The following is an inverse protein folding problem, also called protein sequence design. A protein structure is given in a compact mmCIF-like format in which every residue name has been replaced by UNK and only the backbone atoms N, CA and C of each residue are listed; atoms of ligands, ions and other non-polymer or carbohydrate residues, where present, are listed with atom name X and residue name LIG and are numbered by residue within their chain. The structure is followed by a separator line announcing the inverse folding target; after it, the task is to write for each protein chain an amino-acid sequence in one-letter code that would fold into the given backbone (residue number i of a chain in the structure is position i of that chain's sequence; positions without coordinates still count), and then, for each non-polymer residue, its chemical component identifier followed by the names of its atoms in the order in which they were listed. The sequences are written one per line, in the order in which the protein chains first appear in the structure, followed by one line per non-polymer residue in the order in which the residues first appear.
data_IF_958105657077
#
_entry.id   IF_958105657077
#
_cell.length_a   1.000
_cell.length_b   1.000
_cell.length_c   1.000
_cell.angle_alpha   90.00
_cell.angle_beta   90.00
_cell.angle_gamma   90.00
#
_symmetry.space_group_name_H-M   'P 1'
#
loop_
_entity.id
_entity.type
_entity.pdbx_description
1 polymer ?
#
# COMPACT_ATOMS: atom_id res chain seq x y z
N UNK A 1 -6.36 -7.06 -3.26
CA UNK A 1 -5.64 -5.29 -3.26
C UNK A 1 -4.59 -5.49 -4.53
N UNK A 2 -4.67 -4.63 -4.88
CA UNK A 2 -3.52 -3.87 -5.77
C UNK A 2 -3.49 -2.60 -5.49
N UNK A 3 -1.87 -2.32 -5.31
CA UNK A 3 -1.09 -1.24 -5.23
C UNK A 3 -0.18 -0.50 -6.10
N UNK A 4 -0.48 0.00 -7.12
CA UNK A 4 0.01 0.64 -8.04
C UNK A 4 0.56 1.84 -7.56
N UNK A 5 2.01 2.02 -8.48
CA UNK A 5 2.57 3.25 -8.38
C UNK A 5 3.20 3.60 -9.67
N UNK A 6 2.98 5.30 -10.06
CA UNK A 6 3.87 5.26 -11.08
C UNK A 6 5.47 5.62 -11.16
N UNK A 7 5.90 6.15 -12.31
CA UNK A 7 7.26 6.64 -12.23
C UNK A 7 7.62 7.99 -11.59
N UNK A 8 8.02 8.07 -10.57
CA UNK A 8 8.40 8.95 -9.87
C UNK A 8 9.41 10.29 -10.36
N UNK A 9 9.52 11.22 -10.17
CA UNK A 9 10.09 12.60 -10.89
C UNK A 9 11.84 12.20 -10.58
N UNK A 10 12.01 11.26 -9.58
CA UNK A 10 13.86 11.32 -9.17
C UNK A 10 14.37 9.99 -10.24
N UNK A 11 13.15 9.45 -11.21
CA UNK A 11 13.34 8.72 -11.76
C UNK A 11 13.18 7.01 -11.64
N UNK A 12 12.74 6.86 -9.96
CA UNK A 12 12.46 5.10 -9.73
C UNK A 12 10.93 5.00 -10.52
N UNK A 13 11.36 4.12 -11.44
CA UNK A 13 10.31 2.94 -11.95
C UNK A 13 9.06 2.72 -11.04
N UNK A 14 7.81 2.51 -12.38
CA UNK A 14 6.11 1.98 -11.67
C UNK A 14 6.10 0.81 -11.37
N UNK A 15 5.59 0.28 -10.43
CA UNK A 15 5.68 -1.14 -9.88
C UNK A 15 4.04 -1.27 -9.85
N UNK A 16 3.34 -2.33 -9.99
CA UNK A 16 2.42 -3.05 -9.49
C UNK A 16 2.40 -4.46 -8.16
N UNK A 17 1.99 -3.80 -7.04
CA UNK A 17 1.82 -5.19 -6.53
C UNK A 17 0.63 -5.66 -6.12
N UNK A 18 0.58 -6.74 -5.81
CA UNK A 18 -0.72 -7.40 -5.57
C UNK A 18 -0.99 -8.19 -4.78
N UNK A 19 -1.74 -8.39 -3.75
CA UNK A 19 -1.89 -8.77 -2.34
C UNK A 19 -3.61 -9.25 -1.84
N UNK A 20 -3.08 -10.28 -1.10
CA UNK A 20 -4.63 -10.78 0.19
C UNK A 20 -4.60 -9.38 0.88
N UNK A 21 -5.95 -9.01 1.15
CA UNK A 21 -6.30 -8.37 2.07
C UNK A 21 -7.86 -8.56 2.74
N UNK A 22 -7.86 -8.83 4.29
CA UNK A 22 -9.10 -9.09 4.91
C UNK A 22 -9.84 -8.01 5.65
N UNK A 23 -10.72 -7.82 5.73
CA UNK A 23 -11.78 -7.02 6.24
C UNK A 23 -12.57 -7.68 7.90
N UNK A 24 -11.92 -7.41 8.97
CA UNK A 24 -12.68 -8.53 10.21
C UNK A 24 -12.74 -6.92 11.08
N UNK A 25 -14.36 -7.00 11.39
CA UNK A 25 -14.89 -6.42 12.71
C UNK A 25 -14.49 -4.76 12.78
N UNK A 26 -14.56 -4.03 10.72
CA UNK A 26 -13.69 -2.84 10.20
C UNK A 26 -12.63 -2.45 10.53
N UNK A 27 -11.78 -3.73 10.74
CA UNK A 27 -10.22 -3.52 10.54
C UNK A 27 -9.70 -4.27 9.07
N UNK A 28 -9.26 -3.54 8.63
CA UNK A 28 -8.81 -3.36 7.55
C UNK A 28 -6.79 -4.22 7.38
N UNK A 29 -6.76 -5.57 7.21
CA UNK A 29 -5.16 -5.83 6.87
C UNK A 29 -4.95 -6.55 5.88
N UNK A 30 -3.76 -6.09 5.07
CA UNK A 30 -2.99 -6.53 4.49
C UNK A 30 -1.68 -6.78 4.13
N UNK A 31 -1.19 -7.93 3.70
CA UNK A 31 0.29 -8.15 3.97
C UNK A 31 0.93 -8.65 2.79
N UNK A 32 1.64 -7.85 1.85
CA UNK A 32 2.33 -8.15 0.63
C UNK A 32 4.24 -8.58 1.18
N UNK A 33 4.33 -10.50 1.15
CA UNK A 33 5.22 -11.19 1.80
C UNK A 33 5.10 -10.85 3.19
N UNK A 34 5.93 -11.72 3.87
CA UNK A 34 6.32 -12.11 5.17
C UNK A 34 6.93 -11.09 5.87
N UNK A 35 7.15 -10.04 6.56
CA UNK A 35 7.50 -9.50 7.56
C UNK A 35 8.94 -9.17 7.55
N UNK A 36 9.50 -10.67 6.92
CA UNK A 36 11.05 -11.12 7.50
C UNK A 36 11.42 -11.04 5.59
N UNK A 37 10.86 -10.57 5.01
CA UNK A 37 11.32 -10.47 3.41
C UNK A 37 12.02 -9.30 2.68
N UNK A 38 12.05 -9.02 1.55
CA UNK A 38 12.35 -7.74 0.96
C UNK A 38 12.12 -8.14 -0.54
N UNK A 39 11.34 -7.21 -0.57
CA UNK A 39 10.15 -6.34 -0.20
C UNK A 39 9.20 -6.73 0.42
N UNK A 40 8.77 -6.04 1.73
CA UNK A 40 7.37 -6.67 2.11
C UNK A 40 6.43 -5.40 2.60
N UNK A 41 5.82 -5.89 3.21
CA UNK A 41 4.91 -4.62 3.19
C UNK A 41 3.28 -4.84 4.44
N UNK A 42 3.19 -3.81 5.12
CA UNK A 42 2.09 -4.24 6.01
C UNK A 42 1.12 -2.68 5.75
N UNK A 43 -0.13 -3.21 5.82
CA UNK A 43 -1.37 -1.93 5.52
C UNK A 43 -2.69 -2.75 6.61
N UNK A 44 -2.70 -1.81 7.40
CA UNK A 44 -3.70 -1.33 8.53
C UNK A 44 -4.46 -0.49 8.32
N UNK A 45 -5.62 -0.34 9.06
CA UNK A 45 -6.47 0.72 9.58
C UNK A 45 -7.78 0.16 10.02
N UNK A 46 -8.68 1.30 10.19
CA UNK A 46 -10.22 1.54 10.31
C UNK A 46 -10.92 1.79 9.06
N UNK A 47 -12.01 0.89 9.13
CA UNK A 47 -13.29 1.46 7.92
C UNK A 47 -14.55 2.03 8.85
N UNK A 48 -14.50 3.35 8.40
CA UNK A 48 -15.69 4.13 9.60
C UNK A 48 -17.17 3.63 8.78
N UNK A 49 -18.38 3.84 9.57
CA UNK A 49 -19.29 3.50 8.96
C UNK A 49 -20.02 3.91 7.56
N UNK A 50 -19.36 5.17 7.53
CA UNK A 50 -19.36 5.98 5.82
C UNK A 50 -18.50 5.33 4.72
N UNK A 51 -17.65 4.46 5.03
CA UNK A 51 -16.63 3.66 4.33
C UNK A 51 -15.08 4.21 4.10
N UNK A 52 -15.59 5.81 5.03
CA UNK A 52 -13.97 6.68 5.09
C UNK A 52 -12.87 5.67 5.32
N UNK A 53 -11.86 5.68 5.41
CA UNK A 53 -10.56 4.87 6.28
C UNK A 53 -9.20 5.57 5.97
N UNK A 54 -8.68 5.54 7.40
CA UNK A 54 -7.21 5.59 7.46
C UNK A 54 -6.18 5.09 7.19
N UNK A 55 -5.10 4.47 6.54
CA UNK A 55 -4.41 3.38 6.56
C UNK A 55 -3.12 3.70 6.55
N UNK A 56 -2.51 3.07 6.91
CA UNK A 56 -0.92 2.98 7.48
C UNK A 56 -0.18 2.00 6.90
N UNK A 57 0.70 2.07 5.58
CA UNK A 57 1.99 0.90 5.63
C UNK A 57 2.91 0.72 5.97
N UNK A 58 3.65 -0.05 6.42
CA UNK A 58 4.86 -0.68 6.60
C UNK A 58 5.27 -1.12 5.81
N UNK A 59 6.86 -1.28 6.05
CA UNK A 59 7.08 -2.94 5.92
C UNK A 59 8.35 -2.26 5.42
N UNK A 60 9.19 -2.84 4.06
CA UNK A 60 10.67 -2.66 3.81
C UNK A 60 11.16 -2.51 2.04
N UNK A 61 11.53 -1.63 1.56
CA UNK A 61 11.79 -1.68 0.21
C UNK A 61 12.47 -2.13 -0.68
N UNK A 62 12.30 -2.68 -1.61
CA UNK A 62 12.62 -3.99 -2.37
C UNK A 62 14.21 -3.59 -3.49
N UNK A 63 13.77 -3.90 -5.08
CA UNK A 63 14.88 -3.10 -5.68
C UNK A 63 15.19 -2.00 -5.56
N UNK A 64 16.51 -1.25 -5.62
CA UNK A 64 16.69 0.60 -5.36
C UNK A 64 16.40 1.09 -6.97
N UNK A 65 16.12 0.03 -7.72
CA UNK A 65 15.20 1.01 -8.96
C UNK A 65 14.07 1.10 -9.43
N UNK A 66 13.36 0.71 -8.39
CA UNK A 66 11.81 0.74 -8.03
C UNK A 66 11.36 1.88 -6.89
N UNK A 67 12.89 2.13 -6.22
CA UNK A 67 12.49 2.86 -5.17
C UNK A 67 12.59 4.34 -4.85
N UNK A 68 12.40 5.45 -4.48
CA UNK A 68 12.59 6.65 -4.02
C UNK A 68 13.96 6.94 -4.02
N UNK A 69 14.40 7.81 -4.48
CA UNK A 69 16.12 8.47 -3.69
C UNK A 69 16.77 7.29 -4.24
N UNK A 70 16.29 6.14 -4.68
CA UNK A 70 17.28 4.28 -4.73
C UNK A 70 17.64 3.96 -3.55
N UNK A 71 16.98 4.16 -2.62
CA UNK A 71 16.73 4.00 -1.04
C UNK A 71 17.62 1.98 -1.07
N UNK A 72 18.62 1.41 -0.46
CA UNK A 72 18.83 0.34 -0.81
C UNK A 72 17.45 -0.60 -0.22
N UNK A 73 17.84 -1.78 -1.04
CA UNK A 73 16.67 -3.07 -0.50
C UNK A 73 16.85 -3.12 0.74
N UNK A 74 15.49 -3.36 1.67
CA UNK A 74 15.33 -3.61 2.61
C UNK A 74 15.17 -2.40 3.60
N UNK A 75 15.30 -1.53 3.43
CA UNK A 75 15.00 0.30 4.25
C UNK A 75 13.97 0.14 4.47
N UNK A 76 13.54 1.00 5.67
CA UNK A 76 12.12 0.89 5.54
C UNK A 76 11.24 1.85 5.17
N UNK A 77 10.29 1.56 4.62
CA UNK A 77 8.91 2.52 4.39
C UNK A 77 7.88 2.84 5.30
N UNK A 78 7.41 3.66 5.57
CA UNK A 78 6.38 4.02 6.43
C UNK A 78 5.36 5.60 5.19
N UNK A 79 3.99 5.33 4.87
CA UNK A 79 3.38 5.71 4.28
C UNK A 79 2.05 5.76 4.78
N UNK A 80 0.85 6.87 4.65
CA UNK A 80 -0.83 6.77 4.93
C UNK A 80 -1.38 6.53 3.87
N UNK A 81 -2.44 6.06 3.53
CA UNK A 81 -3.41 6.35 2.51
C UNK A 81 -4.59 6.75 3.11
N UNK A 82 -5.18 7.67 1.96
CA UNK A 82 -6.64 7.77 2.61
C UNK A 82 -7.48 7.11 1.34
N UNK A 83 -8.38 6.42 1.92
CA UNK A 83 -9.34 5.45 1.10
C UNK A 83 -10.66 5.64 1.79
N UNK A 84 -11.87 5.32 0.55
CA UNK A 84 -12.40 4.91 0.72
C UNK A 84 -13.62 3.66 0.10
N UNK A 85 -14.50 3.16 0.82
CA UNK A 85 -15.24 1.57 0.81
C UNK A 85 -16.32 1.68 0.48
N UNK A 86 -17.08 1.17 -0.84
CA UNK A 86 -18.51 0.98 -0.78
C UNK A 86 -18.76 -0.34 -1.80
N UNK A 87 -19.46 -1.34 -0.61
CA UNK A 87 -19.79 -2.56 -0.75
C UNK A 87 -18.87 -3.29 -1.18
N UNK A 88 -18.98 -4.32 -2.21
CA UNK A 88 -17.57 -4.94 -2.63
C UNK A 88 -16.39 -4.64 -2.77
N UNK A 89 -16.30 -3.18 -3.12
CA UNK A 89 -14.76 -2.62 -3.36
C UNK A 89 -14.44 -1.17 -2.53
N UNK A 90 -13.31 -1.06 -3.03
CA UNK A 90 -12.77 0.68 -2.67
C UNK A 90 -11.62 0.72 -3.61
N UNK A 91 -11.24 2.10 -3.44
CA UNK A 91 -10.60 2.84 -3.74
C UNK A 91 -9.63 3.77 -2.64
N UNK A 92 -8.09 3.88 -2.78
CA UNK A 92 -7.46 5.07 -1.74
C UNK A 92 -5.98 5.22 -2.71
N UNK A 93 -5.29 6.33 -1.77
CA UNK A 93 -3.93 6.92 -2.94
C UNK A 93 -3.28 7.03 -1.38
N UNK A 94 -1.67 6.81 -1.94
CA UNK A 94 -0.68 6.89 -0.62
C UNK A 94 -0.86 8.68 -0.94
N UNK A 95 -0.13 9.24 0.56
CA UNK A 95 -0.30 10.30 0.83
C UNK A 95 0.97 10.95 0.71
N UNK A 96 1.99 10.59 0.37
CA UNK A 96 3.05 10.69 0.98
C UNK A 96 3.96 10.23 -0.38
N UNK A 97 5.13 11.13 -0.61
CA UNK A 97 6.52 11.35 -1.72
C UNK A 97 6.24 10.74 -3.11
N UNK A 98 5.20 9.92 -3.41
CA UNK A 98 5.09 9.12 -5.13
C UNK A 98 3.59 8.68 -4.73
N UNK A 99 2.94 9.06 -6.06
CA UNK A 99 1.94 8.92 -6.44
C UNK A 99 1.48 7.48 -6.58
N UNK A 100 0.38 6.92 -5.70
CA UNK A 100 0.33 5.33 -5.81
C UNK A 100 -1.16 5.00 -5.78
N UNK A 101 -2.07 4.51 -6.51
CA UNK A 101 -3.30 4.30 -6.03
C UNK A 101 -3.42 3.04 -5.54
N UNK A 102 -4.38 3.03 -5.09
CA UNK A 102 -4.77 1.09 -4.47
C UNK A 102 -6.29 0.77 -4.69
N UNK A 103 -6.33 -0.21 -5.12
CA UNK A 103 -7.82 -0.64 -5.33
C UNK A 103 -8.18 -2.05 -4.97
N UNK A 104 -9.37 -2.30 -3.91
CA UNK A 104 -9.83 -2.97 -3.07
C UNK A 104 -11.23 -3.54 -3.79
N UNK A 105 -10.85 -4.87 -3.34
CA UNK A 105 -12.30 -5.69 -4.59
C UNK A 105 -12.14 -7.16 -3.74
N UNK A 106 -13.52 -7.42 -2.99
CA UNK A 106 -13.98 -8.91 -2.47
C UNK A 106 -14.42 -9.64 -3.67
N UNK A 107 -13.04 -10.96 -3.55
CA UNK A 107 -13.02 -12.08 -4.47
C UNK A 107 -13.54 -13.17 -3.63
#
# INVERSE_FOLDING_TARGET
MVVECAASADGAKGYRWVFPATVRNGELVGVYNQPNRVPSGHLVGRIGQDGSAHLTMTGRTGDPAYTINRAPGGSPIRYSVTAHFSGDSGSGTRNEQRSCSLAFSRS
#
